data_IF_527480396655
#
_entry.id   IF_527480396655
#
_cell.length_a   1.000
_cell.length_b   1.000
_cell.length_c   1.000
_cell.angle_alpha   90.00
_cell.angle_beta   90.00
_cell.angle_gamma   90.00
#
_symmetry.space_group_name_H-M   'P 1'
#
loop_
_entity.id
_entity.type
_entity.pdbx_description
1 polymer ?
#
# COMPACT_ATOMS: atom_id res chain seq x y z
N UNK A 1 -4.24 22.67 10.15
CA UNK A 1 -5.16 22.34 10.37
C UNK A 1 -5.62 22.34 11.47
N UNK A 2 -6.90 22.90 11.98
CA UNK A 2 -7.59 23.50 13.58
C UNK A 2 -7.43 22.16 13.93
N UNK A 3 -7.57 21.75 15.46
CA UNK A 3 -7.89 20.70 16.02
C UNK A 3 -9.11 20.15 16.36
N UNK A 4 -10.36 21.12 15.67
CA UNK A 4 -11.78 20.98 15.38
C UNK A 4 -11.70 19.65 13.90
N UNK A 5 -11.05 20.10 12.71
CA UNK A 5 -10.85 19.70 11.87
C UNK A 5 -10.85 18.03 12.07
N UNK A 6 -9.57 17.87 12.94
CA UNK A 6 -9.02 16.49 13.26
C UNK A 6 -10.05 15.56 14.03
N UNK A 7 -11.00 16.47 14.92
CA UNK A 7 -11.59 15.67 15.69
C UNK A 7 -13.04 15.11 14.91
N UNK A 8 -13.50 15.94 14.22
CA UNK A 8 -14.80 16.05 13.16
C UNK A 8 -14.45 14.64 11.88
N UNK A 9 -12.93 14.97 11.30
CA UNK A 9 -12.55 13.70 10.56
C UNK A 9 -12.83 12.22 11.69
N UNK A 10 -12.05 12.21 12.16
CA UNK A 10 -11.94 11.07 13.17
C UNK A 10 -13.24 10.53 13.36
N UNK A 11 -14.35 11.25 14.28
CA UNK A 11 -15.71 10.93 14.26
C UNK A 11 -16.60 10.16 13.00
N UNK A 12 -16.42 10.99 12.20
CA UNK A 12 -17.04 10.56 10.83
C UNK A 12 -16.52 8.87 9.90
N UNK A 13 -14.69 8.47 10.36
CA UNK A 13 -14.37 7.76 9.73
C UNK A 13 -15.04 6.16 10.81
N UNK A 14 -15.05 6.84 12.09
CA UNK A 14 -16.03 5.68 13.18
C UNK A 14 -17.02 5.26 12.88
N UNK A 15 -17.79 6.46 12.15
CA UNK A 15 -19.34 5.82 12.35
C UNK A 15 -19.31 4.93 11.43
N UNK A 16 -18.19 5.05 9.84
CA UNK A 16 -18.69 4.54 8.87
C UNK A 16 -18.55 2.78 8.92
N UNK A 17 -17.48 2.68 10.02
CA UNK A 17 -17.43 1.22 10.39
C UNK A 17 -18.35 0.68 11.70
N UNK A 18 -19.32 1.75 12.10
CA UNK A 18 -19.84 1.15 13.36
C UNK A 18 -21.41 0.79 12.31
N UNK A 19 -21.60 1.48 11.73
CA UNK A 19 -23.06 1.48 10.96
C UNK A 19 -23.61 -0.33 10.86
N UNK A 20 -24.49 -0.29 11.34
CA UNK A 20 -24.91 -2.16 11.38
C UNK A 20 -26.27 -2.77 10.13
N UNK A 21 -25.56 -2.18 9.04
CA UNK A 21 -26.47 -1.90 7.93
C UNK A 21 -26.58 -3.41 7.85
N UNK A 22 -27.73 -4.19 7.91
CA UNK A 22 -27.83 -5.62 7.63
C UNK A 22 -27.79 -6.36 6.38
N UNK A 23 -26.81 -6.37 6.05
CA UNK A 23 -25.92 -7.05 4.71
C UNK A 23 -25.38 -8.37 5.51
N UNK A 24 -26.23 -9.30 4.53
CA UNK A 24 -25.74 -11.11 5.25
C UNK A 24 -24.30 -11.03 5.03
N UNK A 25 -23.28 -10.97 6.59
CA UNK A 25 -22.34 -11.31 6.45
C UNK A 25 -21.64 -12.65 5.87
N UNK A 26 -20.81 -13.02 4.88
CA UNK A 26 -20.71 -14.64 4.80
C UNK A 26 -20.07 -14.72 6.26
N UNK A 27 -20.53 -15.98 6.76
CA UNK A 27 -19.63 -16.45 7.31
C UNK A 27 -18.60 -17.58 7.25
N UNK A 28 -17.64 -17.00 6.74
CA UNK A 28 -15.84 -17.72 6.24
C UNK A 28 -15.73 -17.90 7.35
N UNK A 29 -15.65 -19.33 7.65
CA UNK A 29 -15.62 -20.31 9.14
C UNK A 29 -14.02 -20.39 9.19
N UNK A 30 -12.93 -19.55 8.44
CA UNK A 30 -11.78 -19.58 9.06
C UNK A 30 -10.83 -19.89 7.95
N UNK A 31 -11.47 -20.69 7.07
CA UNK A 31 -10.54 -21.33 6.27
C UNK A 31 -9.35 -19.60 5.35
N UNK A 32 -7.99 -19.70 5.65
CA UNK A 32 -7.44 -18.84 5.03
C UNK A 32 -7.25 -19.78 3.41
N UNK A 33 -7.10 -21.06 3.24
CA UNK A 33 -7.47 -20.97 1.61
C UNK A 33 -8.57 -21.09 1.03
N UNK A 34 -9.39 -20.51 1.73
CA UNK A 34 -10.75 -20.15 0.79
C UNK A 34 -10.50 -18.75 0.21
N UNK A 35 -11.32 -18.35 -1.38
CA UNK A 35 -11.00 -17.04 -2.02
C UNK A 35 -12.06 -16.37 -1.24
N UNK A 36 -11.47 -15.13 -0.57
CA UNK A 36 -12.24 -14.34 -0.26
C UNK A 36 -12.32 -12.94 -1.72
N UNK A 37 -13.46 -13.76 -1.79
CA UNK A 37 -13.99 -12.25 -3.21
C UNK A 37 -14.04 -11.30 -3.10
N UNK A 38 -14.20 -10.36 -2.35
CA UNK A 38 -14.12 -8.73 -2.05
C UNK A 38 -12.49 -8.75 -1.76
N UNK A 39 -11.53 -9.61 -1.25
CA UNK A 39 -10.16 -9.40 -0.85
C UNK A 39 -9.50 -9.91 -1.69
N UNK A 40 -9.20 -10.46 -3.03
CA UNK A 40 -8.39 -11.32 -3.48
C UNK A 40 -6.96 -11.22 -3.36
N UNK A 41 -6.12 -10.07 -2.55
CA UNK A 41 -5.09 -9.79 -2.79
C UNK A 41 -4.60 -8.97 -1.66
N UNK A 42 -2.78 -9.37 -1.49
CA UNK A 42 -2.25 -9.03 0.00
C UNK A 42 -2.12 -7.46 0.37
N UNK A 43 -1.83 -6.43 -0.78
CA UNK A 43 -1.92 -5.24 -1.11
C UNK A 43 -3.22 -4.64 -2.49
N UNK A 44 -3.13 -3.20 -1.40
CA UNK A 44 -4.43 -2.47 -2.24
C UNK A 44 -3.07 -2.16 -3.85
N UNK A 45 -2.58 -0.95 -3.73
CA UNK A 45 -1.45 -0.82 -4.66
C UNK A 45 -0.32 -0.82 -4.11
N UNK A 46 -0.10 -0.09 -3.02
CA UNK A 46 1.22 -0.02 -1.91
C UNK A 46 1.12 -0.45 -0.95
N UNK A 47 -0.36 -0.13 -0.29
CA UNK A 47 -0.91 0.11 1.44
C UNK A 47 -1.12 -2.19 1.45
N UNK A 48 -0.65 -2.70 2.52
CA UNK A 48 -1.07 -3.87 2.50
C UNK A 48 -2.64 -4.03 3.32
N UNK A 49 -2.93 -4.87 2.78
CA UNK A 49 -4.59 -5.68 3.18
C UNK A 49 -4.43 -6.74 4.93
N UNK A 50 -5.63 -6.56 5.02
CA UNK A 50 -5.44 -7.72 6.47
C UNK A 50 -6.12 -9.34 5.82
N UNK A 51 -5.79 -9.72 4.43
CA UNK A 51 -5.71 -10.88 3.79
C UNK A 51 -4.38 -11.95 4.60
N UNK A 52 -5.10 -12.68 4.90
CA UNK A 52 -4.03 -13.87 5.58
C UNK A 52 -3.26 -15.24 4.42
N UNK A 53 -2.30 -15.48 4.37
CA UNK A 53 -2.01 -16.73 3.91
C UNK A 53 -1.86 -17.78 4.62
N UNK A 54 -2.64 -18.85 4.44
CA UNK A 54 -2.39 -20.42 5.29
C UNK A 54 -1.48 -20.63 5.30
N UNK A 55 -1.44 -21.67 6.38
CA UNK A 55 0.11 -22.24 7.15
C UNK A 55 0.87 -23.04 5.62
N UNK A 56 2.10 -22.62 5.94
CA UNK A 56 2.50 -23.25 4.47
C UNK A 56 2.00 -23.01 3.08
N UNK A 57 1.06 -21.99 3.06
CA UNK A 57 0.68 -20.97 1.93
C UNK A 57 2.29 -20.31 1.33
N UNK A 58 2.46 -19.83 0.18
CA UNK A 58 2.93 -18.44 0.43
C UNK A 58 2.62 -18.24 -0.95
N UNK A 59 2.92 -16.85 -1.60
CA UNK A 59 2.90 -15.96 -2.49
C UNK A 59 4.14 -15.14 -3.21
N UNK A 60 3.82 -14.64 -4.17
CA UNK A 60 4.94 -13.82 -4.59
C UNK A 60 3.89 -12.25 -5.36
N UNK A 61 4.50 -11.54 -5.00
CA UNK A 61 4.55 -10.62 -5.31
C UNK A 61 5.75 -9.44 -6.30
N UNK A 62 4.92 -8.95 -7.53
CA UNK A 62 6.10 -8.27 -7.97
C UNK A 62 5.38 -6.45 -8.73
N UNK A 63 5.81 -5.38 -8.32
CA UNK A 63 4.86 -4.43 -8.49
C UNK A 63 6.55 -3.70 -9.29
N UNK A 64 5.99 -2.88 -10.16
CA UNK A 64 6.53 -2.32 -11.08
C UNK A 64 5.92 -0.51 -11.09
N UNK A 65 6.86 0.28 -11.70
CA UNK A 65 6.24 1.47 -11.82
C UNK A 65 6.89 2.35 -13.21
N UNK A 66 6.71 2.43 -14.02
CA UNK A 66 7.60 3.84 -15.01
C UNK A 66 7.84 4.76 -14.69
N UNK A 67 8.82 5.32 -14.69
CA UNK A 67 9.25 6.60 -13.80
C UNK A 67 9.57 7.77 -14.06
N UNK A 68 8.68 8.01 -15.89
CA UNK A 68 8.35 9.00 -16.48
C UNK A 68 7.02 9.50 -16.34
N UNK A 69 6.97 10.28 -15.41
CA UNK A 69 5.73 11.26 -15.14
C UNK A 69 4.51 10.98 -16.21
N UNK A 70 3.38 10.84 -15.67
CA UNK A 70 2.06 11.17 -17.00
C UNK A 70 2.32 12.61 -17.58
N UNK A 71 2.35 13.41 -16.76
CA UNK A 71 2.08 14.97 -17.02
C UNK A 71 3.65 15.53 -16.72
N UNK A 72 4.35 16.09 -17.41
CA UNK A 72 5.83 16.12 -17.66
C UNK A 72 6.28 17.13 -18.87
N UNK A 73 6.44 18.65 -18.02
CA UNK A 73 6.51 19.67 -19.01
C UNK A 73 7.99 20.18 -19.56
N UNK A 74 9.06 19.40 -19.14
CA UNK A 74 10.53 19.27 -18.88
C UNK A 74 10.70 17.79 -19.67
N UNK A 75 10.09 16.84 -20.40
CA UNK A 75 10.24 15.64 -20.52
C UNK A 75 10.52 16.30 -22.43
N UNK A 76 11.60 15.41 -22.86
CA UNK A 76 11.58 15.97 -24.39
C UNK A 76 11.14 15.44 -25.51
N UNK A 77 10.20 14.07 -25.06
CA UNK A 77 8.83 13.74 -25.70
C UNK A 77 7.82 14.09 -25.28
N UNK A 78 6.48 13.75 -26.43
CA UNK A 78 5.14 13.82 -25.48
C UNK A 78 4.77 12.24 -25.10
N UNK A 79 3.73 12.31 -23.78
CA UNK A 79 3.44 11.08 -23.63
C UNK A 79 3.40 9.45 -24.44
N UNK A 80 2.70 9.76 -25.30
CA UNK A 80 1.96 9.35 -26.57
C UNK A 80 3.96 8.39 -26.96
N UNK A 81 4.72 10.10 -27.68
CA UNK A 81 5.69 9.11 -28.20
C UNK A 81 6.87 7.88 -27.09
N UNK A 82 6.38 8.37 -25.74
CA UNK A 82 7.10 7.83 -24.63
C UNK A 82 6.35 6.20 -24.71
N UNK A 83 5.36 6.02 -25.60
CA UNK A 83 4.88 5.07 -24.95
C UNK A 83 3.66 5.05 -23.42
N UNK A 84 3.42 6.27 -23.26
CA UNK A 84 2.64 6.66 -21.84
C UNK A 84 4.00 5.93 -20.52
N UNK A 85 4.96 6.02 -20.83
CA UNK A 85 6.70 5.42 -19.77
C UNK A 85 7.60 4.35 -20.01
N UNK A 86 6.59 3.98 -20.72
CA UNK A 86 7.15 2.52 -20.96
C UNK A 86 8.73 2.43 -21.46
N UNK A 87 9.02 3.51 -22.17
CA UNK A 87 10.65 4.01 -22.94
C UNK A 87 11.23 4.35 -21.83
N UNK A 88 11.00 4.86 -20.77
CA UNK A 88 11.85 5.53 -19.79
C UNK A 88 12.04 4.28 -18.66
N UNK A 89 12.99 4.33 -17.66
CA UNK A 89 13.48 3.28 -16.62
C UNK A 89 11.63 2.66 -15.49
N UNK A 90 11.88 1.99 -14.75
CA UNK A 90 11.52 1.27 -14.05
C UNK A 90 11.77 0.94 -12.77
N UNK A 91 11.11 1.22 -11.31
CA UNK A 91 11.15 1.01 -9.96
C UNK A 91 10.39 -0.28 -9.86
N UNK A 92 11.20 -1.43 -9.79
CA UNK A 92 10.70 -2.84 -9.53
C UNK A 92 10.62 -3.49 -8.01
N UNK A 93 9.78 -4.11 -7.44
CA UNK A 93 9.69 -4.57 -6.27
C UNK A 93 9.41 -5.95 -6.31
N UNK A 94 10.06 -6.51 -6.28
CA UNK A 94 9.73 -8.40 -5.61
C UNK A 94 9.74 -8.86 -4.31
N UNK A 95 8.33 -9.30 -3.67
CA UNK A 95 8.14 -9.79 -2.59
C UNK A 95 7.84 -11.00 -2.57
N UNK A 96 8.42 -11.84 -1.36
CA UNK A 96 7.55 -12.84 -0.96
C UNK A 96 7.17 -13.12 0.06
N UNK A 97 5.84 -14.11 0.22
CA UNK A 97 5.62 -14.28 1.77
C UNK A 97 4.86 -15.72 1.89
N UNK A 98 5.01 -15.68 3.43
CA UNK A 98 5.01 -17.43 3.56
C UNK A 98 4.05 -17.10 4.75
N UNK A 99 3.28 -18.38 5.30
CA UNK A 99 2.84 -18.56 6.09
C UNK A 99 3.06 -19.33 7.11
N UNK A 100 3.59 -18.61 8.15
CA UNK A 100 4.41 -19.85 9.31
C UNK A 100 3.55 -20.56 10.23
N UNK A 101 2.72 -19.55 10.73
CA UNK A 101 1.86 -20.15 11.81
C UNK A 101 0.23 -19.24 11.55
N UNK A 102 -0.62 -20.44 12.12
CA UNK A 102 -1.90 -19.58 11.92
C UNK A 102 -2.08 -18.21 12.15
N UNK A 103 -2.40 -17.47 11.24
CA UNK A 103 -2.94 -15.89 11.50
C UNK A 103 -1.58 -15.37 11.14
N UNK A 104 -0.24 -15.74 11.06
CA UNK A 104 0.82 -15.12 10.83
C UNK A 104 1.53 -15.62 9.82
N UNK A 105 2.19 -14.33 9.07
CA UNK A 105 3.00 -14.50 8.03
C UNK A 105 3.98 -13.98 8.16
N UNK A 106 5.20 -14.03 7.33
CA UNK A 106 6.45 -13.26 7.16
C UNK A 106 6.28 -13.23 5.76
N UNK A 107 7.56 -12.17 5.39
CA UNK A 107 7.71 -11.74 4.05
C UNK A 107 9.13 -10.93 3.97
N UNK A 108 9.99 -10.90 2.59
CA UNK A 108 10.76 -10.48 2.56
C UNK A 108 10.16 -9.21 0.44
N UNK A 109 11.08 -8.36 0.87
CA UNK A 109 10.34 -7.18 -0.13
C UNK A 109 11.98 -7.02 -0.56
N UNK A 110 12.27 -6.80 -1.43
CA UNK A 110 13.40 -6.16 -2.41
C UNK A 110 12.84 -5.11 -3.71
N UNK A 111 13.10 -3.65 -3.47
CA UNK A 111 13.24 -2.89 -4.32
C UNK A 111 14.23 -2.51 -5.01
N UNK A 112 14.24 -1.77 -6.34
CA UNK A 112 14.96 -1.80 -6.86
C UNK A 112 15.88 -0.62 -6.72
N UNK A 113 15.68 0.27 -6.02
CA UNK A 113 16.47 1.40 -5.24
C UNK A 113 17.38 0.80 -4.14
N UNK A 114 17.65 -0.67 -3.72
CA UNK A 114 18.96 -1.69 -3.20
C UNK A 114 17.62 -1.94 -1.95
N UNK A 115 16.55 -0.94 -1.50
CA UNK A 115 15.83 -1.08 -0.24
C UNK A 115 15.41 -2.84 -0.08
N UNK A 116 15.79 -3.28 0.72
CA UNK A 116 15.50 -4.57 1.88
C UNK A 116 14.59 -4.58 2.68
N UNK A 117 13.30 -4.75 2.63
CA UNK A 117 11.79 -4.98 3.92
C UNK A 117 12.03 -6.27 4.11
N UNK A 118 12.30 -6.69 5.16
CA UNK A 118 11.23 -7.55 6.16
C UNK A 118 10.15 -7.14 6.63
N UNK A 119 9.33 -8.54 6.86
CA UNK A 119 8.23 -8.02 7.27
C UNK A 119 7.63 -8.83 8.51
N UNK A 120 6.46 -8.79 8.54
CA UNK A 120 5.38 -9.92 9.46
C UNK A 120 4.11 -9.30 10.11
N UNK A 121 3.33 -10.10 9.60
CA UNK A 121 1.99 -9.62 10.07
C UNK A 121 0.97 -10.97 10.71
N UNK A 122 0.15 -10.38 11.87
CA UNK A 122 -0.13 -11.25 12.58
C UNK A 122 -1.40 -10.58 12.80
N UNK A 123 -2.83 -12.06 12.31
CA UNK A 123 -3.93 -11.32 12.78
C UNK A 123 -4.76 -11.74 14.09
N UNK A 124 -4.93 -10.45 14.70
CA UNK A 124 -5.08 -11.12 15.77
C UNK A 124 -6.70 -10.87 15.98
N UNK A 125 -7.34 -10.26 15.04
CA UNK A 125 -9.41 -10.06 15.12
C UNK A 125 -9.88 -10.43 13.48
N UNK A 126 -10.60 -11.65 13.49
CA UNK A 126 -11.31 -11.77 12.06
C UNK A 126 -12.59 -11.51 12.17
N UNK A 127 -13.06 -11.17 11.11
CA UNK A 127 -14.37 -10.45 10.61
C UNK A 127 -14.97 -11.70 11.06
N UNK A 128 -16.49 -11.77 11.46
CA UNK A 128 -17.49 -12.76 11.62
C UNK A 128 -18.41 -12.40 12.19
N UNK A 129 -19.02 -13.22 13.13
CA UNK A 129 -20.49 -13.25 14.08
C UNK A 129 -19.73 -12.15 15.63
N UNK A 130 -18.62 -12.76 15.78
CA UNK A 130 -18.26 -11.63 17.26
C UNK A 130 -17.57 -9.97 16.76
N UNK A 131 -17.07 -9.74 15.75
CA UNK A 131 -16.33 -9.03 15.10
C UNK A 131 -17.22 -8.30 13.64
N UNK A 132 -17.16 -7.15 13.51
CA UNK A 132 -17.89 -6.33 12.15
C UNK A 132 -16.44 -6.06 11.34
N UNK A 133 -15.48 -6.11 12.26
CA UNK A 133 -14.18 -5.86 11.25
C UNK A 133 -12.90 -7.04 11.55
N UNK A 134 -12.00 -6.76 10.51
CA UNK A 134 -10.48 -7.73 10.71
C UNK A 134 -9.18 -7.06 10.86
N UNK A 135 -8.82 -7.67 12.13
CA UNK A 135 -7.70 -6.58 12.35
C UNK A 135 -6.33 -7.06 12.64
N UNK A 136 -5.03 -6.57 12.10
CA UNK A 136 -3.88 -7.33 11.68
C UNK A 136 -2.77 -6.31 12.80
N UNK A 137 -1.80 -6.96 13.16
CA UNK A 137 -0.57 -6.21 13.30
C UNK A 137 0.10 -6.50 12.32
N UNK A 138 1.32 -4.95 12.16
CA UNK A 138 2.07 -5.42 11.14
C UNK A 138 3.77 -4.67 11.95
N UNK A 139 4.94 -5.63 11.65
CA UNK A 139 5.66 -5.35 11.93
C UNK A 139 6.74 -5.23 10.49
N UNK A 140 7.47 -4.23 10.20
CA UNK A 140 8.37 -4.05 8.99
C UNK A 140 9.84 -3.61 9.45
N UNK A 141 11.00 -3.80 9.13
CA UNK A 141 12.02 -3.02 8.90
C UNK A 141 12.93 -2.84 7.53
N UNK A 142 12.81 -1.49 6.89
CA UNK A 142 13.40 -1.25 5.52
C UNK A 142 14.99 -1.16 6.16
N UNK A 143 15.79 -1.49 5.68
CA UNK A 143 17.40 -1.43 5.01
C UNK A 143 17.57 -0.76 3.69
N UNK A 144 17.75 0.87 3.27
CA UNK A 144 17.54 1.25 2.69
C UNK A 144 19.29 1.63 2.05
N UNK A 145 19.95 1.16 1.25
CA UNK A 145 21.46 1.39 0.79
C UNK A 145 21.03 2.62 -0.11
N UNK A 146 20.67 3.48 0.34
CA UNK A 146 20.52 4.42 -1.33
C UNK A 146 21.86 5.03 -1.89
N UNK A 147 22.88 4.31 -1.94
CA UNK A 147 24.41 4.43 -2.77
C UNK A 147 25.01 5.77 -2.87
N UNK A 148 24.24 6.69 -1.91
CA UNK A 148 24.93 8.36 -1.92
C UNK A 148 26.10 8.03 -1.28
N UNK A 149 26.72 8.12 -1.86
CA UNK A 149 28.71 8.69 -1.15
C UNK A 149 28.36 9.24 0.10
N UNK A 150 27.27 9.61 0.56
CA UNK A 150 27.15 10.81 2.39
C UNK A 150 26.43 10.16 3.10
N UNK A 151 25.45 8.79 2.90
CA UNK A 151 24.26 8.88 3.45
C UNK A 151 24.80 7.24 4.16
N UNK A 152 24.47 7.42 5.66
CA UNK A 152 24.85 5.75 6.04
C UNK A 152 23.45 4.73 5.66
N UNK A 153 23.89 3.61 5.49
CA UNK A 153 22.75 2.66 5.24
C UNK A 153 22.20 2.61 6.58
N UNK A 154 20.74 3.16 6.32
CA UNK A 154 19.76 3.22 7.43
C UNK A 154 18.76 2.03 7.53
N UNK A 155 18.41 1.34 9.06
CA UNK A 155 17.57 0.63 8.83
C UNK A 155 16.16 1.50 9.19
N UNK A 156 15.29 1.30 9.24
CA UNK A 156 13.73 2.24 9.24
C UNK A 156 12.72 1.01 9.96
N UNK A 157 12.85 0.95 10.72
CA UNK A 157 11.70 0.04 11.66
C UNK A 157 10.02 0.45 11.36
N UNK A 158 9.14 0.00 11.35
CA UNK A 158 8.07 0.26 11.01
C UNK A 158 6.98 -0.48 12.25
N UNK A 159 5.87 -0.11 12.89
CA UNK A 159 4.83 -0.55 13.35
C UNK A 159 3.47 0.00 12.70
N UNK A 160 2.54 -0.99 12.43
CA UNK A 160 0.99 -0.54 11.97
C UNK A 160 0.11 -1.57 12.27
N UNK A 161 -0.68 -1.22 12.36
CA UNK A 161 -2.25 -2.13 12.25
C UNK A 161 -2.93 -2.14 11.40
N UNK A 162 -3.61 -2.99 10.49
CA UNK A 162 -4.26 -3.02 9.30
C UNK A 162 -5.49 -3.27 10.18
N UNK A 163 -6.85 -2.37 9.91
CA UNK A 163 -7.94 -2.64 10.19
C UNK A 163 -9.02 -2.73 8.57
N UNK A 164 -9.57 -3.82 8.59
CA UNK A 164 -10.48 -3.86 7.60
C UNK A 164 -11.85 -4.20 7.86
N UNK A 165 -13.04 -4.17 6.37
CA UNK A 165 -14.18 -4.35 6.62
C UNK A 165 -14.45 -5.27 5.26
N UNK A 166 -14.92 -5.97 5.27
CA UNK A 166 -15.63 -6.74 4.02
C UNK A 166 -17.00 -5.97 3.95
N UNK A 167 -17.74 -5.95 3.22
CA UNK A 167 -19.37 -5.87 2.60
C UNK A 167 -19.12 -6.87 1.74
N UNK A 168 -20.10 -7.77 2.23
CA UNK A 168 -20.22 -8.87 1.62
C UNK A 168 -18.94 -9.36 0.53
N UNK A 169 -19.36 -9.89 -0.70
CA UNK A 169 -18.59 -10.71 -1.55
C UNK A 169 -18.02 -9.10 -2.59
N UNK A 170 -18.49 -8.11 -2.32
CA UNK A 170 -18.47 -7.16 -3.14
C UNK A 170 -17.57 -5.99 -2.99
N UNK A 171 -17.11 -5.71 -1.36
CA UNK A 171 -16.37 -4.45 -1.56
C UNK A 171 -15.45 -5.26 -0.27
N UNK A 172 -14.11 -4.36 -0.25
CA UNK A 172 -13.74 -4.08 1.33
C UNK A 172 -12.79 -2.73 1.27
N UNK A 173 -13.05 -2.36 2.84
CA UNK A 173 -12.26 -1.00 2.96
C UNK A 173 -11.38 -1.24 4.27
N UNK A 174 -10.53 -0.22 4.06
CA UNK A 174 -9.23 -0.83 5.14
C UNK A 174 -9.15 1.13 5.67
N UNK A 175 -8.60 0.74 6.90
CA UNK A 175 -7.54 1.65 7.86
C UNK A 175 -6.36 1.11 8.02
N UNK A 176 -5.38 1.73 8.04
CA UNK A 176 -3.95 1.67 8.52
C UNK A 176 -2.83 2.41 9.06
N UNK A 177 -2.91 2.93 10.05
CA UNK A 177 -2.12 3.84 11.28
C UNK A 177 -1.11 2.80 10.94
N UNK A 178 -0.10 3.63 10.77
CA UNK A 178 1.88 3.19 10.49
C UNK A 178 2.58 3.96 10.99
N UNK A 179 3.25 3.70 11.96
CA UNK A 179 4.59 4.88 11.87
C UNK A 179 5.91 4.25 11.61
N UNK A 180 6.53 4.50 11.34
CA UNK A 180 7.97 4.25 10.44
C UNK A 180 8.73 5.26 11.31
N UNK A 181 9.96 4.73 11.92
CA UNK A 181 11.65 5.09 12.50
C UNK A 181 12.09 5.28 11.63
N UNK A 182 12.81 6.78 11.53
CA UNK A 182 13.86 7.35 10.40
C UNK A 182 13.13 6.96 8.98
N UNK A 183 12.19 7.59 8.92
CA UNK A 183 11.45 8.02 7.20
C UNK A 183 12.64 8.78 6.39
N UNK A 184 13.04 9.68 7.14
CA UNK A 184 13.58 11.02 6.32
C UNK A 184 14.96 10.38 5.98
N UNK A 185 15.57 9.74 5.08
CA UNK A 185 16.70 9.20 4.74
C UNK A 185 17.49 10.84 3.49
N UNK A 186 16.99 11.78 3.48
CA UNK A 186 17.41 13.32 2.48
C UNK A 186 17.65 13.99 3.05
N UNK A 187 17.47 14.10 4.31
CA UNK A 187 18.23 15.39 5.29
C UNK A 187 18.87 14.77 6.28
N UNK A 188 19.61 14.88 6.75
CA UNK A 188 20.33 14.13 7.84
C UNK A 188 20.74 15.21 8.90
N UNK A 189 20.59 16.79 8.35
CA UNK A 189 20.64 17.98 9.70
C UNK A 189 19.37 17.82 10.62
N UNK A 190 18.04 17.40 9.89
CA UNK A 190 17.09 17.32 10.75
C UNK A 190 16.90 16.57 12.03
N UNK A 191 16.30 16.52 13.27
CA UNK A 191 16.11 15.73 13.82
C UNK A 191 15.18 14.99 13.96
N UNK A 192 14.16 15.93 13.15
CA UNK A 192 12.21 15.30 12.73
C UNK A 192 12.54 14.06 11.43
N UNK A 193 13.00 12.79 11.96
CA UNK A 193 13.05 11.70 10.97
C UNK A 193 11.82 10.47 10.63
N UNK A 194 10.84 10.74 11.96
CA UNK A 194 9.81 9.63 11.87
C UNK A 194 8.67 10.46 11.67
N UNK A 195 7.64 9.55 11.03
CA UNK A 195 6.60 9.73 10.10
C UNK A 195 5.37 8.85 10.44
N UNK A 196 4.79 9.34 10.45
CA UNK A 196 3.58 8.26 11.08
C UNK A 196 2.36 8.58 9.70
N UNK A 197 1.51 7.64 8.91
CA UNK A 197 0.97 7.37 8.05
C UNK A 197 -0.10 6.78 8.68
N UNK A 198 -1.56 7.61 7.88
CA UNK A 198 -2.58 6.87 7.89
C UNK A 198 -2.95 6.55 6.61
N UNK A 199 -3.09 4.90 6.22
CA UNK A 199 -3.49 4.81 5.05
C UNK A 199 -5.13 4.88 5.00
N UNK A 200 -5.37 4.73 3.97
CA UNK A 200 -7.41 4.48 3.90
C UNK A 200 -7.35 4.07 2.45
N UNK A 201 -7.89 3.19 2.17
CA UNK A 201 -8.23 1.77 0.99
C UNK A 201 -9.44 1.60 0.90
N UNK A 202 -9.73 1.34 -0.26
CA UNK A 202 -10.83 0.92 -1.28
C UNK A 202 -10.79 -0.09 -2.06
N UNK A 203 -11.60 -1.71 -2.38
CA UNK A 203 -11.56 -2.24 -3.38
C UNK A 203 -12.75 -2.58 -3.58
N UNK A 204 -13.27 -2.63 -4.66
CA UNK A 204 -14.86 -2.92 -5.13
C UNK A 204 -14.49 -3.51 -6.38
N UNK A 205 -15.35 -5.09 -6.25
CA UNK A 205 -15.55 -5.79 -7.16
C UNK A 205 -16.69 -5.31 -7.96
N UNK A 206 -16.71 -5.05 -9.69
CA UNK A 206 -17.31 -4.45 -10.50
C UNK A 206 -17.61 -5.44 -11.42
N UNK A 207 -17.00 -6.45 -11.69
CA UNK A 207 -17.46 -7.90 -12.16
C UNK A 207 -16.66 -9.07 -11.32
N UNK A 208 -17.40 -10.25 -11.67
CA UNK A 208 -16.84 -11.32 -10.97
C UNK A 208 -15.54 -11.57 -11.38
N UNK A 209 -14.22 -11.07 -11.39
CA UNK A 209 -13.01 -11.08 -11.30
C UNK A 209 -12.60 -9.76 -11.72
N UNK A 210 -13.45 -8.63 -11.97
CA UNK A 210 -12.54 -7.15 -12.35
C UNK A 210 -12.58 -6.76 -10.57
N UNK A 211 -12.16 -6.01 -10.23
CA UNK A 211 -12.15 -4.65 -9.45
C UNK A 211 -11.39 -3.47 -9.45
N UNK A 212 -11.85 -2.40 -8.87
CA UNK A 212 -11.43 -1.15 -8.84
C UNK A 212 -10.55 -0.91 -7.29
N UNK A 213 -9.54 -0.37 -7.39
CA UNK A 213 -8.81 -0.03 -6.09
C UNK A 213 -8.18 1.22 -5.85
N UNK A 214 -8.57 1.77 -4.63
CA UNK A 214 -7.87 3.96 -4.84
C UNK A 214 -7.61 3.50 -3.36
N UNK A 215 -6.34 4.31 -2.87
CA UNK A 215 -5.78 4.13 -1.56
C UNK A 215 -5.38 5.53 -1.57
N UNK A 216 -5.36 6.08 -0.28
CA UNK A 216 -4.86 7.54 0.19
C UNK A 216 -4.14 7.15 1.09
N UNK A 217 -3.00 7.71 1.41
CA UNK A 217 -2.06 7.90 2.99
C UNK A 217 -1.49 9.21 3.03
N UNK A 218 -2.40 9.93 3.82
CA UNK A 218 -1.98 10.86 4.72
C UNK A 218 -0.54 11.08 5.46
N UNK A 219 0.34 11.94 6.04
CA UNK A 219 1.58 11.58 6.48
C UNK A 219 1.30 12.96 7.18
N UNK A 220 2.01 12.82 8.73
CA UNK A 220 2.45 13.20 9.44
C UNK A 220 3.65 12.76 10.05
N UNK A 221 4.53 14.18 9.76
CA UNK A 221 6.72 14.27 10.45
C UNK A 221 6.86 14.66 10.02
N UNK A 222 8.27 14.79 9.22
CA UNK A 222 9.15 16.06 8.38
C UNK A 222 8.83 16.40 7.38
N UNK A 223 9.13 17.75 7.05
CA UNK A 223 8.63 19.08 6.31
C UNK A 223 9.46 18.57 4.66
N UNK A 224 8.83 19.23 3.75
CA UNK A 224 8.29 19.18 2.70
C UNK A 224 7.20 17.31 2.65
N UNK A 225 6.19 17.06 3.33
CA UNK A 225 5.24 15.93 3.08
C UNK A 225 4.23 15.26 2.22
N UNK A 226 4.32 15.45 0.84
CA UNK A 226 3.17 15.35 0.43
C UNK A 226 2.73 13.93 0.69
N UNK A 227 1.03 13.54 0.17
CA UNK A 227 0.63 12.19 0.85
C UNK A 227 0.90 11.54 -0.39
N UNK A 228 0.46 10.27 -0.18
CA UNK A 228 0.74 9.18 -1.15
C UNK A 228 -0.58 9.00 -1.73
N UNK A 229 -1.12 8.60 -2.84
CA UNK A 229 -2.23 8.53 -3.68
C UNK A 229 -2.22 7.51 -4.56
N UNK A 230 -3.47 6.87 -4.93
CA UNK A 230 -3.25 5.87 -6.04
C UNK A 230 -4.38 5.32 -6.21
N UNK A 231 -5.12 4.86 -7.96
CA UNK A 231 -5.99 4.03 -8.45
C UNK A 231 -5.77 2.96 -9.31
N UNK A 232 -6.41 1.89 -9.23
CA UNK A 232 -6.07 0.76 -9.99
C UNK A 232 -7.12 0.16 -10.63
N UNK A 233 -7.20 -0.55 -11.73
CA UNK A 233 -8.05 -1.58 -12.23
C UNK A 233 -7.27 -3.39 -11.93
N UNK A 234 -8.09 -3.67 -11.40
CA UNK A 234 -7.56 -4.72 -10.61
C UNK A 234 -8.18 -6.16 -11.63
N UNK A 235 -7.76 -7.46 -11.94
CA UNK A 235 -8.14 -8.29 -12.48
C UNK A 235 -7.93 -9.53 -11.96
N UNK A 236 -8.10 -10.42 -11.29
CA UNK A 236 -8.24 -11.91 -10.91
C UNK A 236 -8.48 -13.27 -11.82
N UNK A 237 -7.18 -13.80 -11.60
CA UNK A 237 -7.51 -14.91 -12.75
C UNK A 237 -6.82 -16.47 -12.32
N UNK A 238 -7.83 -17.32 -11.95
CA UNK A 238 -6.98 -17.95 -10.89
C UNK A 238 -6.55 -18.06 -9.88
N UNK A 239 -5.39 -18.33 -9.62
CA UNK A 239 -4.61 -18.10 -8.28
C UNK A 239 -3.30 -16.72 -8.62
N UNK A 240 -3.54 -15.85 -9.60
CA UNK A 240 -3.06 -15.14 -10.24
C UNK A 240 -3.60 -13.51 -9.91
N UNK A 241 -3.51 -12.17 -9.44
CA UNK A 241 -4.20 -11.22 -9.73
C UNK A 241 -3.11 -10.23 -10.11
N UNK A 242 -3.58 -9.71 -11.61
CA UNK A 242 -3.32 -8.54 -12.20
C UNK A 242 -3.38 -7.35 -12.09
N UNK A 243 -2.94 -6.29 -12.17
CA UNK A 243 -3.17 -4.90 -11.43
C UNK A 243 -2.60 -3.58 -12.61
N UNK A 244 -3.39 -2.98 -13.13
CA UNK A 244 -2.70 -1.66 -13.51
C UNK A 244 -2.66 -0.75 -12.99
N UNK A 245 -2.16 -0.02 -12.46
CA UNK A 245 -1.89 1.31 -11.28
C UNK A 245 -1.79 2.33 -11.75
N UNK A 246 -2.09 3.47 -11.32
CA UNK A 246 -1.95 4.92 -11.42
C UNK A 246 -1.41 5.23 -10.05
N UNK A 247 -0.16 5.79 -9.41
CA UNK A 247 0.03 6.31 -8.68
C UNK A 247 1.32 7.52 -8.49
N UNK A 248 0.69 8.22 -7.20
CA UNK A 248 2.17 9.46 -7.62
C UNK A 248 3.30 9.13 -6.57
N UNK A 249 3.54 7.77 -6.56
CA UNK A 249 5.28 7.45 -6.01
C UNK A 249 5.83 6.25 -5.96
N UNK A 250 6.37 5.99 -6.22
CA UNK A 250 7.18 4.61 -6.21
C UNK A 250 7.28 3.52 -5.08
N UNK A 251 6.73 3.92 -4.53
CA UNK A 251 6.60 3.16 -2.93
C UNK A 251 6.03 1.88 -3.24
N UNK A 252 6.67 0.71 -2.72
CA UNK A 252 6.66 -0.33 -2.15
C UNK A 252 6.94 -1.01 -1.24
N UNK A 253 7.46 -0.83 -0.21
CA UNK A 253 7.83 -0.76 1.03
C UNK A 253 7.63 0.18 1.93
N UNK A 254 7.23 0.06 3.19
CA UNK A 254 6.87 0.95 4.22
C UNK A 254 7.36 1.86 4.80
N UNK A 255 8.91 2.24 4.29
CA UNK A 255 9.43 3.21 4.73
C UNK A 255 9.62 4.03 3.59
N UNK A 256 9.55 3.51 2.27
CA UNK A 256 9.22 4.40 1.29
C UNK A 256 7.95 4.86 1.11
N UNK A 257 6.72 4.34 1.33
CA UNK A 257 5.26 4.85 1.58
C UNK A 257 5.38 5.71 2.80
N UNK A 258 6.42 6.03 3.64
CA UNK A 258 6.16 6.81 4.52
C UNK A 258 6.62 8.16 4.00
N UNK A 259 7.56 8.27 3.24
CA UNK A 259 8.02 9.25 2.26
C UNK A 259 7.05 9.97 1.50
N UNK A 260 5.81 9.23 1.31
CA UNK A 260 4.43 10.08 0.62
C UNK A 260 4.79 10.08 -0.93
N UNK A 261 4.37 11.04 -1.75
CA UNK A 261 3.83 11.01 -2.91
C UNK A 261 5.47 11.52 -3.36
N UNK A 262 5.61 11.89 -4.94
CA UNK A 262 6.34 12.80 -5.31
C UNK A 262 6.26 14.15 -6.13
N UNK A 263 6.65 15.02 -6.86
CA UNK A 263 6.21 16.39 -7.03
C UNK A 263 7.49 17.02 -8.01
N UNK A 264 6.72 17.83 -8.96
CA UNK A 264 8.05 17.80 -10.07
C UNK A 264 7.87 19.94 -9.95
N UNK A 265 8.70 20.47 -10.21
CA UNK A 265 8.26 21.90 -10.54
C UNK A 265 7.43 21.96 -12.18
N UNK A 266 7.36 22.59 -12.37
CA UNK A 266 6.48 23.26 -13.35
C UNK A 266 7.20 24.38 -13.89
N UNK A 267 6.86 24.67 -15.55
CA UNK A 267 7.21 26.08 -15.88
C UNK A 267 7.38 27.13 -15.75
N UNK A 268 5.78 27.04 -14.98
CA UNK A 268 5.05 28.44 -14.37
C UNK A 268 5.48 28.69 -12.97
N UNK A 269 6.43 27.44 -12.35
CA UNK A 269 7.15 27.88 -11.10
C UNK A 269 6.45 27.36 -10.27
N UNK A 270 5.17 26.49 -10.55
CA UNK A 270 4.66 25.90 -9.19
C UNK A 270 5.50 24.23 -9.06
N UNK A 271 4.74 23.58 -7.86
CA UNK A 271 5.07 22.05 -7.92
C UNK A 271 3.62 21.59 -8.52
N UNK A 272 3.73 20.56 -8.91
CA UNK A 272 2.67 19.39 -8.95
C UNK A 272 2.74 17.92 -8.55
N UNK A 273 1.81 17.43 -8.11
CA UNK A 273 1.50 15.82 -7.96
C UNK A 273 2.23 15.16 -9.28
N UNK A 274 2.85 14.50 -9.14
CA UNK A 274 3.74 13.37 -9.99
C UNK A 274 2.81 12.28 -9.99
N UNK A 275 2.22 12.43 -11.32
CA UNK A 275 1.42 10.61 -11.45
C UNK A 275 2.01 9.45 -12.15
N UNK A 276 2.43 8.37 -11.84
CA UNK A 276 2.89 7.26 -13.17
C UNK A 276 2.18 6.30 -12.82
N UNK A 277 2.44 5.58 -14.53
CA UNK A 277 2.16 4.28 -14.70
C UNK A 277 2.81 3.04 -14.07
N UNK A 278 2.24 2.25 -13.84
CA UNK A 278 2.42 0.77 -13.06
C UNK A 278 1.59 -0.33 -13.27
N UNK A 279 2.15 -1.49 -12.65
CA UNK A 279 1.53 -2.80 -12.58
C UNK A 279 2.21 -3.72 -11.45
N UNK A 280 1.52 -3.80 -10.76
CA UNK A 280 1.21 -5.32 -9.79
C UNK A 280 1.08 -6.48 -10.32
N UNK A 281 1.99 -7.58 -9.84
CA UNK A 281 1.36 -8.88 -10.23
C UNK A 281 1.33 -9.95 -8.62
N UNK A 282 0.54 -10.60 -8.16
CA UNK A 282 0.10 -11.64 -7.92
C UNK A 282 -0.11 -12.81 -8.05
N UNK A 283 0.70 -13.44 -7.55
CA UNK A 283 0.75 -15.15 -7.63
C UNK A 283 0.84 -15.83 -6.01
N UNK A 284 -0.52 -16.46 -6.07
CA UNK A 284 -0.58 -17.43 -4.36
C UNK A 284 -0.32 -18.85 -5.12
N UNK A 285 0.10 -19.45 -3.95
CA UNK A 285 0.98 -21.34 -3.88
C UNK A 285 0.15 -21.34 -2.39
N UNK A 286 -1.54 -21.94 -2.83
CA UNK A 286 -1.24 -23.03 -1.61
C UNK A 286 -2.73 -23.87 -2.17
#
# INVERSE_FOLDING_TARGET
MTKTTTRVLCTVICSLFLSTAGFAQNTDDGDDRALKLAEPDFSLISLPTSLRLPVNGSAFHLTHRFTRPLSCDLCPNSLAADAFGMDFGARIGLEYRYGILPNTEIGVHRASDKTIELFGQYGFLRQGKDSPVEASALLAVDWSDVGRTNVDSQSQPALGVVVSRRIGERAALYVQPIWVHNANLYDPSTTDKDTFVTGFGARVRVLDTVYVVAEYAPRAGYAPGPSHGGFALEKRAGGHVFQLNFTDSFASTLGQLARGGTRSPRLDGTQSTDWYLGFNLTRKFF
#
